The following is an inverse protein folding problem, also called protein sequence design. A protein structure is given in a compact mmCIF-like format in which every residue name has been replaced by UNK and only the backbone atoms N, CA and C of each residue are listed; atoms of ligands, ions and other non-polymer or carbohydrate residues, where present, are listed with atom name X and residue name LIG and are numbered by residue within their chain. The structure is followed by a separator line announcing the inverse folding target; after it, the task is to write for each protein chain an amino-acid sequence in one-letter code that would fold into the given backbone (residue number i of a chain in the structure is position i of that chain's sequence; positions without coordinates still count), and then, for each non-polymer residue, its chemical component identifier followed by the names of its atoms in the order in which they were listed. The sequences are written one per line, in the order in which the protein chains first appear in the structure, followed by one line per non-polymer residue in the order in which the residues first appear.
data_IF_976539060284
#
_entry.id   IF_976539060284
#
_cell.length_a   1.000
_cell.length_b   1.000
_cell.length_c   1.000
_cell.angle_alpha   90.00
_cell.angle_beta   90.00
_cell.angle_gamma   90.00
#
_symmetry.space_group_name_H-M   'P 1'
#
loop_
_entity.id
_entity.type
_entity.pdbx_description
1 polymer ?
#
# COMPACT_ATOMS: atom_id res chain seq x y z
N UNK A 1 10.56 -16.79 18.09
CA UNK A 1 11.37 -15.84 17.33
C UNK A 1 10.75 -14.59 17.25
N UNK A 2 11.44 -13.36 17.17
CA UNK A 2 11.69 -12.18 17.10
C UNK A 2 11.99 -11.51 15.49
N UNK A 3 10.86 -10.48 15.36
CA UNK A 3 10.97 -10.47 14.12
C UNK A 3 10.93 -8.53 14.09
N UNK A 4 11.78 -7.74 13.31
CA UNK A 4 11.69 -6.61 13.13
C UNK A 4 11.04 -6.42 12.13
N UNK A 5 10.40 -5.19 11.87
CA UNK A 5 9.34 -4.54 10.75
C UNK A 5 9.99 -3.45 10.44
N UNK A 6 10.13 -2.95 9.43
CA UNK A 6 10.68 -1.76 8.68
C UNK A 6 9.86 -1.41 7.25
N UNK A 7 10.13 -0.28 6.86
CA UNK A 7 10.13 -0.09 5.28
C UNK A 7 8.00 0.47 4.83
N UNK A 8 7.77 0.81 6.28
CA UNK A 8 6.08 1.09 6.20
C UNK A 8 6.09 2.70 6.92
N UNK A 9 5.43 3.19 6.72
CA UNK A 9 4.47 4.39 7.78
C UNK A 9 4.11 3.83 9.13
N UNK A 10 3.60 2.74 9.56
CA UNK A 10 3.85 1.90 9.91
C UNK A 10 2.18 1.65 10.17
N UNK A 11 1.37 0.82 11.45
CA UNK A 11 -0.11 0.63 11.58
C UNK A 11 -0.23 0.75 12.80
N UNK A 12 -1.03 0.78 13.51
CA UNK A 12 -2.72 0.62 12.72
C UNK A 12 -3.34 2.08 12.34
N UNK A 13 -4.07 2.22 11.55
CA UNK A 13 -5.19 3.58 11.00
C UNK A 13 -3.68 4.52 9.76
N UNK A 14 -3.14 4.14 9.56
CA UNK A 14 -2.03 4.44 8.89
C UNK A 14 -2.74 4.30 7.71
N UNK A 15 -2.91 5.49 6.49
CA UNK A 15 -3.55 5.17 5.14
C UNK A 15 -2.48 4.22 4.32
N UNK A 16 -2.37 3.46 3.37
CA UNK A 16 -1.23 2.78 2.26
C UNK A 16 -1.80 1.73 2.15
N UNK A 17 -1.62 0.91 1.08
CA UNK A 17 -1.47 -0.51 0.61
C UNK A 17 -0.68 -1.59 1.45
N UNK A 18 0.53 -0.96 1.56
CA UNK A 18 1.90 -2.02 2.65
C UNK A 18 1.14 -1.19 4.00
N UNK A 19 0.54 -0.52 4.62
CA UNK A 19 0.35 -0.34 5.78
C UNK A 19 -1.08 -1.07 6.17
N UNK A 20 -1.57 -0.91 5.42
CA UNK A 20 -3.22 -2.01 5.63
C UNK A 20 -2.48 -3.42 5.11
N UNK A 21 -1.81 -4.49 4.46
CA UNK A 21 -1.40 -5.31 4.22
C UNK A 21 -0.69 -5.60 5.49
N UNK A 22 0.34 -5.01 6.17
CA UNK A 22 0.78 -5.39 7.29
C UNK A 22 -0.41 -5.09 8.73
N UNK A 23 -0.98 -4.42 8.75
CA UNK A 23 -2.15 -4.12 9.53
C UNK A 23 -2.90 -5.25 9.54
N UNK A 24 -3.22 -5.74 8.32
CA UNK A 24 -4.22 -7.05 8.51
C UNK A 24 -3.33 -8.34 8.75
N UNK A 25 -1.86 -8.51 8.48
CA UNK A 25 -0.90 -9.79 8.35
C UNK A 25 -0.49 -10.39 9.95
N UNK A 26 0.28 -9.21 10.46
CA UNK A 26 0.97 -9.30 11.60
C UNK A 26 0.31 -9.43 12.88
N UNK A 27 -1.35 -9.21 13.65
CA UNK A 27 -2.15 -9.79 14.18
C UNK A 27 -2.26 -11.01 13.92
N UNK A 28 -2.39 -11.55 13.17
CA UNK A 28 -2.44 -13.37 12.88
C UNK A 28 -1.46 -13.76 13.37
N UNK A 29 -0.09 -13.94 13.48
CA UNK A 29 1.13 -14.27 13.61
C UNK A 29 1.31 -14.76 15.18
N UNK A 30 1.09 -15.59 15.57
CA UNK A 30 0.83 -17.11 16.31
C UNK A 30 1.84 -16.24 17.83
N UNK A 31 1.62 -16.00 19.41
CA UNK A 31 1.85 -15.50 20.35
C UNK A 31 3.52 -15.87 20.50
N UNK A 32 3.78 -17.16 19.97
CA UNK A 32 5.30 -17.37 19.62
C UNK A 32 6.26 -16.49 18.86
N UNK A 33 5.68 -15.43 18.03
CA UNK A 33 6.54 -14.58 17.60
C UNK A 33 5.99 -13.24 18.15
N UNK A 34 6.56 -12.18 18.44
CA UNK A 34 7.40 -11.19 19.34
C UNK A 34 7.68 -10.67 17.96
N UNK A 35 6.82 -9.65 17.88
CA UNK A 35 6.76 -8.64 16.44
C UNK A 35 7.28 -6.99 16.78
N UNK A 36 8.16 -6.30 16.45
CA UNK A 36 8.55 -5.07 16.79
C UNK A 36 8.25 -4.46 15.74
N UNK A 37 7.21 -3.47 15.30
CA UNK A 37 7.09 -2.61 14.30
C UNK A 37 7.54 -1.11 14.40
N UNK A 38 8.81 -0.70 13.57
CA UNK A 38 9.00 0.70 13.34
C UNK A 38 8.18 1.24 12.63
N UNK A 39 7.44 2.22 13.10
CA UNK A 39 6.39 3.16 13.04
C UNK A 39 7.19 4.81 12.37
N UNK A 40 6.38 5.34 11.67
CA UNK A 40 6.75 6.55 11.54
C UNK A 40 6.00 7.87 12.38
N UNK A 41 6.78 8.07 13.31
CA UNK A 41 6.16 9.13 14.32
C UNK A 41 4.88 10.49 13.97
N UNK A 42 5.56 10.87 13.10
CA UNK A 42 4.40 11.94 12.37
C UNK A 42 3.40 11.07 11.80
N UNK A 43 2.66 10.22 11.46
CA UNK A 43 2.26 9.52 11.04
C UNK A 43 0.93 8.67 11.77
N UNK A 44 1.77 8.52 13.59
CA UNK A 44 0.69 7.72 14.20
C UNK A 44 -0.37 8.40 15.26
N UNK A 45 -1.31 8.13 14.72
CA UNK A 45 -2.92 8.66 15.29
C UNK A 45 -3.69 7.75 16.05
N UNK A 46 -2.74 6.60 16.41
CA UNK A 46 -3.96 5.37 17.12
C UNK A 46 -2.81 4.56 18.26
N UNK A 47 -3.71 4.72 19.42
CA UNK A 47 -3.05 4.02 21.11
C UNK A 47 -3.83 2.34 20.62
N UNK A 48 -4.25 2.05 19.37
CA UNK A 48 -4.48 0.72 19.38
C UNK A 48 -3.40 -0.05 19.60
N UNK A 49 -3.26 -1.52 20.43
CA UNK A 49 -2.35 -2.28 20.87
C UNK A 49 -2.91 -3.47 20.46
N UNK A 50 -1.80 -4.49 20.08
CA UNK A 50 -1.90 -5.97 19.88
C UNK A 50 -0.68 -6.60 20.76
N UNK A 51 -0.99 -7.84 21.31
CA UNK A 51 -0.65 -8.56 22.31
C UNK A 51 0.95 -9.22 22.00
N UNK A 52 0.55 -9.55 20.54
CA UNK A 52 2.29 -9.58 19.93
C UNK A 52 3.24 -8.89 19.34
N UNK A 53 2.95 -7.66 19.59
CA UNK A 53 3.15 -6.65 18.35
C UNK A 53 3.60 -5.41 19.77
N UNK A 54 5.27 -4.74 19.33
CA UNK A 54 5.86 -3.93 19.96
C UNK A 54 5.86 -2.88 18.79
N UNK A 55 5.31 -1.64 19.19
CA UNK A 55 5.16 0.14 17.97
C UNK A 55 6.98 0.01 18.96
N UNK A 56 8.12 0.92 17.65
CA UNK A 56 8.57 1.63 18.24
C UNK A 56 8.70 2.76 17.38
N UNK A 57 7.97 4.30 17.79
CA UNK A 57 8.13 4.99 16.85
C UNK A 57 9.66 6.02 16.86
N UNK A 58 9.61 6.10 16.00
CA UNK A 58 10.94 7.07 15.53
C UNK A 58 10.75 8.03 14.56
N UNK A 59 11.40 9.20 14.70
CA UNK A 59 11.30 10.21 14.34
C UNK A 59 11.31 10.47 12.62
N UNK A 60 10.74 11.35 12.17
CA UNK A 60 11.15 11.48 10.51
C UNK A 60 10.40 12.68 10.26
N UNK A 61 11.42 12.97 8.98
CA UNK A 61 10.83 14.02 7.86
C UNK A 61 9.66 14.29 7.15
N UNK A 62 9.40 15.43 7.18
CA UNK A 62 7.62 15.35 6.34
C UNK A 62 9.00 16.13 4.79
N UNK A 63 9.88 16.38 4.73
CA UNK A 63 10.40 16.40 2.95
C UNK A 63 10.13 15.36 2.65
N UNK A 64 9.91 15.54 1.32
CA UNK A 64 8.95 14.84 0.27
C UNK A 64 10.56 13.82 -0.70
N UNK A 65 10.44 12.26 -0.39
CA UNK A 65 11.55 12.01 -1.05
C UNK A 65 12.85 11.44 0.17
N UNK A 66 13.16 12.02 1.08
CA UNK A 66 13.88 12.11 2.24
C UNK A 66 13.55 11.22 3.08
N UNK A 67 11.95 11.52 3.77
CA UNK A 67 11.06 10.84 4.93
C UNK A 67 11.39 9.69 4.99
N UNK A 68 11.37 8.73 3.53
CA UNK A 68 11.52 7.23 3.80
C UNK A 68 12.72 7.09 4.43
N UNK A 69 13.62 7.61 3.43
CA UNK A 69 15.40 7.52 3.78
C UNK A 69 15.71 7.46 4.92
N UNK A 70 15.85 8.47 5.56
CA UNK A 70 15.54 8.85 7.04
C UNK A 70 15.51 7.67 7.99
N UNK A 71 13.98 7.94 7.82
CA UNK A 71 13.30 6.84 8.86
C UNK A 71 13.65 4.96 8.90
N UNK A 72 13.98 4.76 7.53
CA UNK A 72 14.53 3.59 7.28
C UNK A 72 16.49 3.42 7.66
N UNK A 73 16.75 4.30 7.66
CA UNK A 73 18.05 4.31 8.44
C UNK A 73 18.07 4.22 9.44
N UNK A 74 17.03 5.10 10.27
CA UNK A 74 17.29 4.91 11.49
C UNK A 74 16.20 3.56 12.75
N UNK A 75 15.28 3.34 11.69
CA UNK A 75 15.40 2.24 12.23
C UNK A 75 16.10 0.24 11.90
N UNK A 76 16.65 0.89 10.14
CA UNK A 76 18.18 -0.36 10.75
C UNK A 76 18.56 0.09 11.57
N UNK A 77 19.51 0.96 12.08
CA UNK A 77 20.27 1.20 13.17
C UNK A 77 19.64 0.84 14.21
N UNK A 78 18.29 1.17 14.82
CA UNK A 78 17.70 0.43 15.75
C UNK A 78 17.31 -1.31 15.82
N UNK A 79 17.48 -2.01 14.71
CA UNK A 79 17.30 -3.04 14.43
C UNK A 79 18.39 -3.85 14.43
N UNK A 80 19.58 -3.38 13.98
CA UNK A 80 20.96 -3.68 14.27
C UNK A 80 21.18 -3.94 15.42
N UNK A 81 20.84 -3.09 16.64
CA UNK A 81 21.49 -3.27 18.35
C UNK A 81 19.91 -4.17 18.78
N UNK A 82 19.02 -4.18 18.37
CA UNK A 82 17.94 -4.65 18.99
C UNK A 82 17.98 -6.49 19.24
N UNK A 83 16.95 -6.79 19.66
CA UNK A 83 16.91 -8.58 19.90
C UNK A 83 16.27 -9.38 18.76
N UNK A 84 16.36 -8.83 17.48
CA UNK A 84 15.13 -9.54 16.47
C UNK A 84 16.34 -10.67 15.96
N UNK A 85 16.01 -11.79 15.65
CA UNK A 85 16.25 -12.88 14.57
C UNK A 85 16.09 -12.49 13.80
N UNK A 86 14.86 -12.07 13.04
CA UNK A 86 14.88 -11.60 11.41
C UNK A 86 14.55 -10.10 11.25
N UNK A 87 14.68 -9.82 10.07
CA UNK A 87 14.02 -8.26 9.95
C UNK A 87 13.71 -8.31 9.01
N UNK A 88 12.41 -7.97 8.63
CA UNK A 88 11.31 -8.16 7.49
C UNK A 88 11.23 -6.73 7.45
N UNK A 89 11.71 -6.79 5.78
CA UNK A 89 11.84 -5.49 5.12
C UNK A 89 10.50 -5.36 4.06
N UNK A 90 9.80 -4.26 3.79
CA UNK A 90 8.89 -4.35 3.00
C UNK A 90 9.54 -2.98 2.14
N UNK A 91 9.35 -3.00 0.72
CA UNK A 91 9.70 -2.48 -0.34
C UNK A 91 11.05 -2.06 -0.90
N UNK A 92 11.23 -1.91 -1.83
CA UNK A 92 13.28 -1.79 -2.27
C UNK A 92 13.31 -0.48 -1.45
N UNK A 93 12.95 0.39 -1.57
CA UNK A 93 13.79 1.72 -1.43
C UNK A 93 14.25 1.25 0.39
N UNK A 94 13.60 1.11 1.31
CA UNK A 94 14.24 0.81 2.61
C UNK A 94 15.39 0.06 3.00
N UNK A 95 15.23 -1.03 1.97
CA UNK A 95 15.85 -2.36 1.63
C UNK A 95 17.59 -1.81 1.26
N UNK A 96 17.68 -0.54 0.97
CA UNK A 96 18.92 -0.06 0.85
C UNK A 96 20.28 -0.21 2.12
N UNK A 97 19.46 0.10 3.10
CA UNK A 97 19.93 -0.78 4.57
C UNK A 97 20.60 -2.09 4.81
N UNK A 98 19.90 -2.61 3.89
CA UNK A 98 20.29 -4.49 4.14
C UNK A 98 21.27 -4.85 4.83
N UNK A 99 22.22 -4.39 3.93
CA UNK A 99 23.68 -4.73 4.10
C UNK A 99 24.35 -4.55 5.59
N UNK A 100 23.68 -3.69 6.44
CA UNK A 100 23.91 -3.11 7.35
C UNK A 100 23.11 -4.24 8.70
N UNK A 101 22.15 -4.55 8.26
CA UNK A 101 21.28 -5.59 9.22
C UNK A 101 21.83 -7.14 8.94
N UNK A 102 22.84 -7.34 7.75
CA UNK A 102 23.38 -8.55 7.55
C UNK A 102 24.79 -8.49 7.96
N UNK A 103 25.83 -7.55 8.47
CA UNK A 103 26.77 -7.77 9.25
C UNK A 103 26.66 -7.70 10.30
N UNK A 104 25.69 -6.93 11.13
CA UNK A 104 24.72 -7.06 12.87
C UNK A 104 24.14 -8.33 12.77
N UNK A 105 24.37 -9.91 11.61
CA UNK A 105 24.32 -11.22 11.94
C UNK A 105 22.51 -11.55 11.93
N UNK A 106 21.88 -10.50 11.50
CA UNK A 106 20.48 -10.31 11.54
C UNK A 106 20.27 -11.02 9.91
N UNK A 107 18.72 -11.62 10.09
CA UNK A 107 18.34 -12.33 8.99
C UNK A 107 17.69 -11.61 8.35
N UNK A 108 17.31 -11.44 6.90
CA UNK A 108 16.69 -10.36 6.32
C UNK A 108 16.05 -11.09 5.67
N UNK A 109 14.47 -11.07 5.60
CA UNK A 109 13.20 -11.34 4.51
C UNK A 109 12.89 -9.91 4.02
N UNK A 110 12.81 -9.70 2.76
CA UNK A 110 12.12 -8.91 1.99
C UNK A 110 10.57 -9.10 1.39
N UNK A 111 9.84 -8.21 1.54
CA UNK A 111 7.85 -8.19 0.58
C UNK A 111 8.79 -7.60 -0.49
N UNK A 112 8.58 -7.60 -1.60
CA UNK A 112 8.69 -6.55 -2.76
C UNK A 112 7.01 -6.89 -3.23
N UNK A 113 6.57 -5.46 -3.01
CA UNK A 113 5.89 -5.10 -3.10
C UNK A 113 4.95 -4.62 -4.93
N UNK A 114 6.38 -3.84 -5.51
CA UNK A 114 6.54 -3.20 -6.36
C UNK A 114 7.55 -2.23 -6.99
N UNK A 115 8.01 -2.50 -8.14
CA UNK A 115 9.08 -1.84 -8.47
C UNK A 115 8.79 -0.16 -8.39
N UNK A 116 9.04 0.00 -7.48
CA UNK A 116 8.90 1.45 -7.06
C UNK A 116 9.27 2.58 -8.17
N UNK A 117 10.45 2.55 -8.87
CA UNK A 117 11.05 3.30 -9.71
C UNK A 117 10.19 3.74 -10.46
N UNK A 118 9.50 2.83 -11.11
CA UNK A 118 7.96 2.76 -12.22
C UNK A 118 6.92 4.06 -12.03
N UNK A 119 6.92 4.78 -10.66
CA UNK A 119 6.06 5.09 -10.48
C UNK A 119 6.33 6.73 -11.33
N UNK A 120 5.87 7.53 -12.19
CA UNK A 120 6.04 8.79 -12.26
C UNK A 120 6.25 10.07 -11.75
N UNK A 121 5.89 9.66 -10.22
CA UNK A 121 6.29 10.71 -9.03
C UNK A 121 8.20 10.91 -8.79
N UNK A 122 8.30 10.39 -9.49
CA UNK A 122 10.12 10.11 -8.79
C UNK A 122 10.74 10.70 -10.70
N UNK A 123 11.89 11.35 -9.90
CA UNK A 123 12.90 11.99 -10.89
C UNK A 123 13.67 10.94 -11.19
N UNK A 124 14.91 11.16 -12.27
CA UNK A 124 15.54 10.48 -12.90
C UNK A 124 16.72 9.75 -11.82
N UNK A 125 16.84 10.70 -11.20
CA UNK A 125 18.24 10.34 -9.62
C UNK A 125 17.59 9.59 -8.95
N UNK A 126 16.24 9.70 -8.43
CA UNK A 126 15.44 9.33 -7.66
C UNK A 126 15.48 7.29 -7.94
N UNK A 127 15.25 7.20 -8.95
CA UNK A 127 14.83 6.13 -9.86
C UNK A 127 16.00 5.21 -10.08
N UNK A 128 16.94 5.97 -10.42
CA UNK A 128 18.60 5.26 -9.83
C UNK A 128 18.59 4.71 -8.36
N UNK A 129 18.63 5.57 -7.84
CA UNK A 129 18.53 5.25 -5.99
C UNK A 129 17.67 3.50 -5.83
N UNK A 130 16.58 3.68 -6.42
CA UNK A 130 15.73 2.85 -6.05
C UNK A 130 15.96 1.81 -6.93
N UNK A 131 16.77 1.59 -8.76
CA UNK A 131 16.71 0.68 -8.82
C UNK A 131 18.26 0.17 -8.21
N UNK A 132 19.13 0.89 -7.86
CA UNK A 132 20.12 0.35 -6.47
C UNK A 132 20.02 -0.54 -5.98
N UNK A 133 19.18 0.14 -4.92
CA UNK A 133 18.54 -0.36 -3.93
C UNK A 133 17.59 -1.61 -3.71
N UNK A 134 17.05 -1.90 -5.24
CA UNK A 134 16.40 -2.97 -5.33
C UNK A 134 17.83 -4.03 -5.73
N UNK A 135 18.79 -4.07 -6.49
CA UNK A 135 20.08 -5.07 -6.29
C UNK A 135 20.27 -5.06 -5.16
N UNK A 136 20.67 -4.01 -3.87
CA UNK A 136 20.93 -4.72 -2.91
C UNK A 136 19.90 -5.59 -1.86
N UNK A 137 18.89 -4.67 -2.30
CA UNK A 137 17.27 -5.50 -1.68
C UNK A 137 17.82 -7.27 -2.00
N UNK A 138 17.63 -7.32 -3.29
CA UNK A 138 17.47 -8.62 -3.97
C UNK A 138 18.67 -9.55 -3.65
N UNK A 139 19.97 -9.02 -3.02
CA UNK A 139 21.11 -9.69 -3.14
C UNK A 139 21.32 -10.07 -1.37
N UNK A 140 20.99 -9.00 -1.00
CA UNK A 140 21.52 -9.39 0.81
C UNK A 140 20.29 -9.80 1.24
N UNK A 141 18.67 -10.08 0.62
CA UNK A 141 18.03 -10.95 1.40
C UNK A 141 18.22 -12.50 1.00
N UNK A 142 18.05 -13.15 2.53
CA UNK A 142 18.20 -14.71 2.84
C UNK A 142 16.93 -15.25 1.85
N UNK A 143 15.51 -14.29 1.95
CA UNK A 143 14.14 -14.82 1.57
C UNK A 143 13.51 -13.60 1.30
N UNK A 144 12.84 -14.10 -0.45
CA UNK A 144 11.85 -12.93 -0.66
C UNK A 144 10.86 -13.21 -1.39
N UNK A 145 9.29 -12.17 -0.46
CA UNK A 145 8.11 -12.66 -0.73
C UNK A 145 8.02 -11.93 -1.80
N UNK A 146 7.90 -12.44 -3.31
CA UNK A 146 7.04 -11.37 -4.32
C UNK A 146 5.34 -11.39 -3.96
N UNK A 147 4.68 -10.32 -4.08
CA UNK A 147 3.28 -10.51 -4.27
C UNK A 147 2.95 -10.47 -5.43
N UNK A 148 3.68 -10.21 -6.32
CA UNK A 148 3.58 -10.65 -8.14
C UNK A 148 3.67 -11.85 -8.67
N UNK A 149 3.22 -12.71 -8.89
CA UNK A 149 3.86 -13.75 -9.85
C UNK A 149 4.81 -13.94 -11.16
N UNK A 150 4.12 -12.45 -12.04
CA UNK A 150 5.24 -12.46 -13.23
C UNK A 150 6.07 -11.60 -12.96
N UNK A 151 6.05 -10.17 -11.75
CA UNK A 151 7.24 -9.96 -11.46
C UNK A 151 8.52 -10.35 -10.62
N UNK A 152 8.05 -11.89 -10.41
CA UNK A 152 8.81 -12.93 -9.61
C UNK A 152 9.82 -13.44 -10.74
N UNK A 153 9.07 -13.69 -11.95
CA UNK A 153 9.23 -14.51 -12.98
C UNK A 153 10.37 -13.28 -13.91
N UNK A 154 10.29 -11.89 -13.80
CA UNK A 154 11.29 -11.25 -14.57
C UNK A 154 12.83 -11.21 -14.20
N UNK A 155 12.92 -12.03 -12.29
CA UNK A 155 14.21 -11.99 -12.17
C UNK A 155 15.34 -13.11 -12.61
N UNK A 156 16.73 -13.16 -12.41
CA UNK A 156 17.42 -14.43 -12.78
C UNK A 156 17.22 -15.32 -11.85
N UNK A 157 16.68 -16.73 -12.50
CA UNK A 157 17.15 -17.97 -11.55
C UNK A 157 17.98 -17.81 -9.99
N UNK A 158 18.98 -17.06 -9.73
CA UNK A 158 19.44 -16.81 -8.00
C UNK A 158 18.65 -16.27 -7.46
N UNK A 159 18.02 -15.28 -8.13
CA UNK A 159 16.68 -14.76 -7.45
C UNK A 159 15.95 -15.41 -7.12
N UNK A 160 15.23 -16.19 -8.23
CA UNK A 160 13.84 -17.04 -8.08
C UNK A 160 13.78 -18.22 -6.95
N UNK A 161 15.14 -19.09 -6.75
CA UNK A 161 15.60 -19.79 -5.77
C UNK A 161 15.27 -19.50 -4.32
N UNK A 162 15.20 -17.97 -4.11
CA UNK A 162 15.34 -18.10 -2.44
C UNK A 162 13.57 -16.89 -2.19
N UNK A 163 12.93 -17.03 -3.48
CA UNK A 163 12.04 -16.36 -3.90
C UNK A 163 10.75 -17.03 -3.51
N UNK A 164 9.46 -16.55 -2.90
CA UNK A 164 8.29 -17.08 -3.10
C UNK A 164 7.25 -16.12 -2.96
N UNK A 165 5.94 -16.86 -3.80
CA UNK A 165 5.10 -15.64 -4.41
C UNK A 165 3.91 -16.05 -3.28
N UNK A 166 3.66 -14.92 -2.76
CA UNK A 166 2.36 -14.81 -1.76
C UNK A 166 1.95 -13.68 -1.99
N UNK A 167 0.41 -13.42 -2.82
CA UNK A 167 0.11 -12.60 -2.92
C UNK A 167 -0.48 -11.91 -1.24
N UNK A 168 -1.07 -10.78 -1.55
CA UNK A 168 -1.56 -9.88 -0.73
C UNK A 168 -3.03 -10.81 -0.09
N UNK A 169 -2.94 -10.67 1.16
CA UNK A 169 -4.52 -11.13 1.98
C UNK A 169 -5.09 -10.14 1.65
N UNK A 170 -6.61 -10.68 1.81
CA UNK A 170 -7.87 -9.48 2.13
C UNK A 170 -8.38 -9.77 3.67
N UNK A 171 -9.02 -9.46 4.25
CA UNK A 171 -10.08 -9.56 5.28
C UNK A 171 -10.71 -10.08 4.42
N UNK A 172 -11.11 -11.03 5.54
CA UNK A 172 -12.69 -12.14 5.46
C UNK A 172 -13.75 -10.89 5.71
N UNK A 173 -13.96 -9.81 4.81
CA UNK A 173 -15.42 -8.89 5.25
C UNK A 173 -16.70 -9.28 4.25
N UNK A 174 -17.62 -9.74 5.12
CA UNK A 174 -18.73 -10.38 4.65
C UNK A 174 -19.65 -9.13 4.15
N UNK A 175 -20.41 -9.22 2.85
CA UNK A 175 -21.27 -8.35 2.12
C UNK A 175 -22.33 -7.93 3.11
N UNK A 176 -23.25 -7.03 2.76
CA UNK A 176 -23.70 -6.42 3.86
C UNK A 176 -24.91 -6.00 3.14
N UNK A 177 -26.19 -5.93 3.94
CA UNK A 177 -27.43 -5.80 3.06
C UNK A 177 -27.86 -4.11 3.51
N UNK A 178 -27.14 -3.86 4.46
CA UNK A 178 -27.47 -2.05 4.81
C UNK A 178 -27.05 -1.22 3.39
N UNK A 179 -28.24 -0.67 3.37
CA UNK A 179 -28.22 0.62 2.07
C UNK A 179 -28.06 2.36 2.61
N UNK A 180 -28.27 2.47 3.79
CA UNK A 180 -28.38 3.62 4.11
C UNK A 180 -27.40 4.57 3.38
N UNK A 181 -26.04 4.65 3.49
CA UNK A 181 -24.98 5.12 2.84
C UNK A 181 -25.43 5.30 1.56
N UNK A 182 -25.60 3.96 0.76
CA UNK A 182 -25.59 4.04 -1.04
C UNK A 182 -26.96 5.14 -1.14
N UNK A 183 -28.08 5.07 -0.31
CA UNK A 183 -29.13 5.69 -0.55
C UNK A 183 -28.86 7.27 -0.41
N UNK A 184 -28.21 7.77 0.97
CA UNK A 184 -28.00 9.09 1.13
C UNK A 184 -27.43 9.89 -0.07
N UNK A 185 -26.26 8.96 -0.97
CA UNK A 185 -26.35 9.16 -2.33
C UNK A 185 -26.67 9.39 -3.32
N UNK A 186 -27.38 9.33 -3.24
CA UNK A 186 -28.65 8.53 -4.38
C UNK A 186 -28.29 7.38 -5.18
N UNK A 187 -27.86 6.47 -4.98
CA UNK A 187 -27.01 5.33 -5.92
C UNK A 187 -28.26 4.06 -5.37
N UNK A 188 -28.75 3.13 -6.82
CA UNK A 188 -29.58 2.46 -6.19
C UNK A 188 -28.97 0.91 -6.57
N UNK A 189 -29.21 0.13 -5.81
CA UNK A 189 -28.12 -1.19 -5.76
C UNK A 189 -28.13 -1.68 -6.98
N UNK A 190 -26.91 -2.36 -7.31
CA UNK A 190 -26.77 -2.92 -8.44
C UNK A 190 -26.44 -2.14 -10.25
N UNK A 191 -27.05 -1.08 -10.01
CA UNK A 191 -27.11 0.04 -10.77
C UNK A 191 -26.19 1.46 -11.04
N UNK A 192 -24.58 0.74 -10.76
CA UNK A 192 -23.75 1.83 -10.16
C UNK A 192 -22.35 0.69 -10.14
N UNK A 193 -21.67 1.98 -11.19
CA UNK A 193 -20.18 1.24 -11.58
C UNK A 193 -19.38 1.59 -10.35
N UNK A 194 -18.39 1.05 -9.60
CA UNK A 194 -16.98 1.45 -8.77
C UNK A 194 -15.87 1.42 -9.41
N UNK A 195 -15.12 2.45 -9.07
CA UNK A 195 -13.69 2.66 -8.96
C UNK A 195 -13.12 2.76 -7.85
N UNK A 196 -11.94 2.24 -7.09
CA UNK A 196 -11.25 2.47 -5.66
C UNK A 196 -10.43 2.68 -5.88
N UNK A 197 -9.54 3.92 -5.42
CA UNK A 197 -8.25 3.85 -4.97
C UNK A 197 -7.47 5.50 -5.07
N UNK A 198 -6.39 5.84 -4.66
CA UNK A 198 -5.64 7.15 -4.81
C UNK A 198 -6.08 7.87 -6.31
N UNK A 199 -6.70 8.96 -6.21
CA UNK A 199 -7.19 10.05 -7.28
C UNK A 199 -5.23 10.12 -7.60
N UNK A 200 -4.95 9.79 -8.62
CA UNK A 200 -3.51 9.93 -9.13
C UNK A 200 -3.46 9.64 -10.46
N UNK A 201 -2.94 10.07 -11.61
CA UNK A 201 -2.66 10.01 -12.98
C UNK A 201 -2.67 8.23 -13.54
N UNK A 202 -1.83 7.25 -12.47
CA UNK A 202 -1.61 5.86 -12.57
C UNK A 202 -3.07 5.45 -12.59
N UNK A 203 -4.10 6.03 -11.47
CA UNK A 203 -5.26 5.12 -11.61
C UNK A 203 -6.12 5.26 -12.93
N UNK A 204 -5.35 6.00 -13.54
CA UNK A 204 -6.42 6.36 -15.23
C UNK A 204 -7.74 6.47 -15.26
N UNK A 205 -8.34 7.24 -13.86
CA UNK A 205 -10.03 7.79 -13.68
C UNK A 205 -10.36 8.61 -14.96
N UNK A 206 -9.71 9.61 -15.22
CA UNK A 206 -9.93 10.39 -16.86
C UNK A 206 -10.26 9.44 -17.92
N UNK A 207 -9.70 8.41 -18.30
CA UNK A 207 -10.21 7.42 -19.06
C UNK A 207 -11.53 6.96 -18.70
N UNK A 208 -11.24 6.08 -17.55
CA UNK A 208 -12.69 5.56 -16.59
C UNK A 208 -14.00 6.58 -17.12
N UNK A 209 -13.58 7.68 -16.64
CA UNK A 209 -14.77 8.85 -16.92
C UNK A 209 -14.86 9.46 -18.07
N UNK A 210 -14.41 9.42 -19.01
CA UNK A 210 -14.54 9.69 -20.33
C UNK A 210 -15.39 8.78 -21.11
N UNK A 211 -14.54 7.24 -20.86
CA UNK A 211 -14.95 6.18 -21.09
C UNK A 211 -17.07 6.24 -21.02
N UNK A 212 -17.19 6.71 -19.34
CA UNK A 212 -18.39 6.25 -18.62
C UNK A 212 -19.07 7.27 -19.74
N UNK A 213 -19.05 8.65 -19.46
CA UNK A 213 -19.34 9.59 -20.32
C UNK A 213 -20.18 9.15 -21.74
N UNK A 214 -19.54 8.62 -22.26
CA UNK A 214 -20.16 8.06 -24.04
C UNK A 214 -20.87 6.74 -23.45
N UNK A 215 -21.28 6.43 -22.65
CA UNK A 215 -22.32 5.17 -22.42
C UNK A 215 -23.96 6.05 -22.26
N UNK A 216 -24.56 5.35 -22.63
CA UNK A 216 -26.21 5.37 -23.15
C UNK A 216 -26.56 4.81 -21.92
N UNK A 217 -26.58 5.09 -20.43
CA UNK A 217 -27.42 3.82 -19.64
C UNK A 217 -27.19 5.09 -18.26
N UNK A 218 -28.75 4.27 -17.24
CA UNK A 218 -29.00 4.62 -15.94
C UNK A 218 -27.93 4.10 -15.09
N UNK A 219 -26.82 3.94 -15.24
CA UNK A 219 -25.89 3.57 -14.27
C UNK A 219 -25.26 5.02 -13.70
N UNK A 220 -24.56 4.89 -12.68
CA UNK A 220 -23.88 5.79 -12.34
C UNK A 220 -22.24 5.19 -11.88
N UNK A 221 -21.49 6.20 -12.19
CA UNK A 221 -20.06 5.92 -11.95
C UNK A 221 -19.70 6.40 -10.56
N UNK A 222 -19.19 5.61 -9.58
CA UNK A 222 -18.97 5.99 -8.10
C UNK A 222 -17.28 5.84 -8.04
N UNK A 223 -16.53 6.78 -7.65
CA UNK A 223 -15.17 7.06 -7.92
C UNK A 223 -14.91 6.95 -6.09
N UNK A 224 -14.32 6.06 -5.30
CA UNK A 224 -14.47 5.97 -3.87
C UNK A 224 -12.30 6.31 -4.01
N UNK A 225 -12.23 7.30 -2.98
CA UNK A 225 -11.02 7.43 -2.89
C UNK A 225 -10.69 9.16 -2.99
N UNK A 226 -9.58 9.42 -2.86
CA UNK A 226 -9.21 10.74 -2.90
C UNK A 226 -7.39 11.39 -2.99
N UNK A 227 -7.22 12.40 -3.19
CA UNK A 227 -5.98 13.13 -3.41
C UNK A 227 -4.81 12.91 -2.26
N UNK A 228 -3.66 12.63 -1.78
CA UNK A 228 -2.72 12.29 -0.94
C UNK A 228 -2.32 14.23 -0.56
N UNK A 229 -2.36 14.85 -1.57
CA UNK A 229 -1.98 16.54 -1.05
C UNK A 229 -2.63 17.10 -2.70
N UNK A 230 -2.96 18.30 -2.32
CA UNK A 230 -3.53 19.08 -3.64
C UNK A 230 -3.02 19.18 -4.55
N UNK A 231 -3.73 18.41 -5.69
CA UNK A 231 -3.13 17.83 -6.56
C UNK A 231 -4.34 18.49 -7.69
N UNK A 232 -3.76 19.41 -8.88
CA UNK A 232 -4.74 20.09 -10.26
C UNK A 232 -5.42 18.74 -10.39
N UNK A 233 -4.85 17.32 -10.51
CA UNK A 233 -5.42 16.39 -10.96
C UNK A 233 -7.17 16.01 -10.69
N UNK A 234 -7.18 15.92 -9.30
CA UNK A 234 -8.87 16.11 -9.20
C UNK A 234 -9.60 17.04 -9.97
N UNK A 235 -9.24 18.14 -10.08
CA UNK A 235 -10.04 19.01 -10.62
C UNK A 235 -10.38 18.76 -11.93
N UNK A 236 -8.93 18.82 -12.94
CA UNK A 236 -9.05 18.26 -14.24
C UNK A 236 -10.18 17.00 -14.54
N UNK A 237 -10.37 16.14 -13.45
CA UNK A 237 -10.99 15.17 -13.39
C UNK A 237 -12.66 15.67 -13.70
N UNK A 238 -12.98 16.41 -12.87
CA UNK A 238 -14.06 16.93 -12.12
C UNK A 238 -14.49 17.99 -13.40
N UNK A 239 -13.58 18.38 -14.58
CA UNK A 239 -13.77 18.86 -15.97
C UNK A 239 -14.25 18.11 -17.10
N UNK A 240 -13.73 16.42 -16.73
CA UNK A 240 -14.35 15.92 -17.59
C UNK A 240 -15.72 15.29 -17.63
N UNK A 241 -16.46 15.67 -16.45
CA UNK A 241 -18.27 15.13 -16.14
C UNK A 241 -18.76 15.98 -16.58
N UNK A 242 -19.37 15.28 -17.82
CA UNK A 242 -20.68 16.09 -18.90
C UNK A 242 -21.76 15.89 -18.21
N UNK A 243 -22.28 14.67 -17.03
CA UNK A 243 -23.51 14.49 -16.34
C UNK A 243 -23.62 14.55 -15.19
N UNK A 244 -24.80 14.12 -14.21
CA UNK A 244 -24.72 14.17 -12.88
C UNK A 244 -24.60 13.04 -12.39
N UNK A 245 -23.90 11.83 -13.39
CA UNK A 245 -23.60 10.31 -13.20
C UNK A 245 -22.43 9.48 -12.69
N UNK A 246 -21.53 10.93 -12.56
CA UNK A 246 -20.28 9.91 -12.27
C UNK A 246 -20.22 11.00 -10.22
N UNK A 247 -20.01 10.17 -9.34
CA UNK A 247 -19.97 10.46 -7.94
C UNK A 247 -18.57 10.65 -7.24
N UNK A 248 -18.15 11.27 -6.81
CA UNK A 248 -17.24 11.39 -5.92
C UNK A 248 -17.31 11.37 -4.13
N UNK A 249 -16.92 9.76 -3.71
CA UNK A 249 -17.09 9.95 -2.27
C UNK A 249 -15.58 10.68 -1.38
N UNK A 250 -15.07 10.89 -2.04
CA UNK A 250 -14.17 11.18 -1.05
C UNK A 250 -13.39 9.81 -0.10
N UNK A 251 -12.39 9.71 0.49
CA UNK A 251 -11.96 8.78 1.76
C UNK A 251 -13.35 8.17 1.98
N UNK A 252 -13.53 6.62 2.26
CA UNK A 252 -14.55 5.88 2.92
C UNK A 252 -13.58 4.63 3.51
N UNK A 253 -14.28 4.32 4.69
CA UNK A 253 -13.82 3.28 5.06
C UNK A 253 -14.90 2.16 5.93
N UNK A 254 -14.63 1.54 6.77
CA UNK A 254 -15.50 0.38 7.16
C UNK A 254 -16.96 0.06 6.58
N UNK A 255 -17.33 0.76 7.49
CA UNK A 255 -18.97 -0.37 6.95
C UNK A 255 -19.42 0.46 5.91
N UNK A 256 -18.89 1.98 5.22
CA UNK A 256 -19.41 2.70 4.37
C UNK A 256 -18.64 2.24 3.06
N UNK A 257 -17.36 1.91 2.98
CA UNK A 257 -16.83 1.12 2.17
C UNK A 257 -17.46 0.06 1.88
N UNK A 258 -17.48 -1.21 2.70
CA UNK A 258 -18.36 -2.20 2.47
C UNK A 258 -19.80 -2.57 2.01
N UNK A 259 -20.60 -1.26 2.30
CA UNK A 259 -21.90 -0.94 1.51
C UNK A 259 -21.64 -0.37 0.19
N UNK A 260 -20.95 0.28 -0.12
CA UNK A 260 -20.34 0.48 -1.52
C UNK A 260 -20.11 -0.28 -2.20
N UNK A 261 -18.96 -1.30 -1.60
CA UNK A 261 -19.09 -2.87 -2.56
C UNK A 261 -19.80 -3.67 -2.36
N UNK A 262 -20.49 -3.96 -1.47
CA UNK A 262 -21.67 -4.67 -1.38
C UNK A 262 -22.61 -5.00 -2.28
N UNK A 263 -23.54 -3.60 -2.52
CA UNK A 263 -24.01 -3.06 -4.04
C UNK A 263 -23.73 -2.45 -5.14
N UNK A 264 -22.65 -2.93 -5.71
CA UNK A 264 -21.63 -2.44 -6.52
C UNK A 264 -22.08 -3.77 -8.01
N UNK A 265 -22.76 -2.81 -8.92
CA UNK A 265 -23.35 -3.66 -10.14
C UNK A 265 -21.85 -4.29 -10.95
N UNK A 266 -20.97 -3.15 -10.80
CA UNK A 266 -19.32 -3.92 -11.36
C UNK A 266 -18.51 -2.77 -10.84
N UNK A 267 -17.34 -3.84 -10.85
CA UNK A 267 -16.33 -3.16 -10.12
C UNK A 267 -15.14 -2.75 -11.80
N UNK A 268 -14.35 -1.82 -11.25
CA UNK A 268 -13.50 -1.53 -12.64
C UNK A 268 -12.28 -0.93 -12.30
N UNK A 269 -11.19 -1.51 -12.69
CA UNK A 269 -9.52 -0.73 -12.44
C UNK A 269 -9.52 -0.38 -13.80
N UNK A 270 -9.17 0.80 -13.70
CA UNK A 270 -8.53 1.49 -15.22
C UNK A 270 -7.31 1.68 -14.69
N UNK A 271 -6.19 1.61 -13.80
CA UNK A 271 -4.90 1.27 -13.73
C UNK A 271 -4.52 1.24 -15.23
N UNK A 272 -2.79 2.45 -15.10
CA UNK A 272 -2.10 1.95 -16.22
C UNK A 272 -1.36 1.33 -15.86
N UNK A 273 -0.81 1.18 -14.44
CA UNK A 273 0.00 0.11 -13.73
C UNK A 273 -0.14 0.00 -12.17
N UNK A 274 0.10 -1.55 -11.60
CA UNK A 274 -0.90 -2.22 -10.47
C UNK A 274 0.60 -2.57 -10.21
#
# INVERSE_FOLDING_TARGET
MKISVLGTRGFPKIQGGVEKHCESLYPLFNAKYQITVYRRKPYVNSDKTYPNIKFIDLPSTKIKGFEAVFHSFLATLSACFGKSDVVHIHNIGPALFAPLLRLSGKKVVLTYHSPNYEHTKWGRMAKKILKFSESIALNCSQAIIFVNKFQMQKYPEKVQKKSVYIPNGIPNVQPTSKCNYISSMGLTPGKYVISVGRITPEKGFDVLIQAFEKLNTDYKLVIVGGVEAESDYEENLKKLIKSNRVVFTGYIFGEKLNEVYSHAGMYVLSSYNE
#
